data_IF_731221960120
#
_entry.id   IF_731221960120
#
_cell.length_a   1.000
_cell.length_b   1.000
_cell.length_c   1.000
_cell.angle_alpha   90.00
_cell.angle_beta   90.00
_cell.angle_gamma   90.00
#
_symmetry.space_group_name_H-M   'P 1'
#
loop_
_entity.id
_entity.type
_entity.pdbx_description
1 polymer ?
#
# COMPACT_ATOMS: atom_id res chain seq x y z
N UNK A 1 6.71 -2.59 -24.13
CA UNK A 1 6.72 -1.19 -23.12
C UNK A 1 7.57 0.00 -23.29
N UNK A 2 7.03 1.29 -23.29
CA UNK A 2 7.76 2.27 -23.99
C UNK A 2 7.99 3.46 -22.54
N UNK A 3 9.07 3.82 -22.12
CA UNK A 3 8.89 4.75 -21.14
C UNK A 3 9.55 6.03 -21.55
N UNK A 4 8.68 7.30 -21.46
CA UNK A 4 9.20 8.34 -21.86
C UNK A 4 9.91 9.44 -21.16
N UNK A 5 11.12 9.55 -21.63
CA UNK A 5 11.79 10.07 -20.51
C UNK A 5 11.34 11.73 -20.49
N UNK A 6 10.73 11.79 -19.44
CA UNK A 6 10.17 13.18 -19.09
C UNK A 6 8.63 13.52 -18.46
N UNK A 7 7.90 12.40 -18.61
CA UNK A 7 6.59 12.39 -17.69
C UNK A 7 7.02 12.56 -16.25
N UNK A 8 6.53 13.50 -15.85
CA UNK A 8 6.38 13.46 -13.82
C UNK A 8 5.84 12.50 -13.56
N UNK A 9 6.51 11.61 -13.08
CA UNK A 9 6.24 10.26 -12.20
C UNK A 9 5.52 11.43 -10.99
N UNK A 10 3.85 11.71 -10.70
CA UNK A 10 3.31 11.47 -10.01
C UNK A 10 2.53 10.43 -9.68
N UNK A 11 2.92 10.04 -9.01
CA UNK A 11 2.40 9.00 -8.05
C UNK A 11 1.63 9.73 -6.75
N UNK A 12 0.43 9.05 -6.35
CA UNK A 12 -0.22 9.62 -5.12
C UNK A 12 -0.29 8.26 -4.09
N UNK A 13 0.13 8.81 -2.98
CA UNK A 13 0.13 7.84 -2.23
C UNK A 13 -1.19 7.59 -1.37
N UNK A 14 -1.29 6.22 -1.66
CA UNK A 14 -2.79 5.62 -1.53
C UNK A 14 -2.78 5.35 0.48
N UNK A 15 -1.94 4.04 0.58
CA UNK A 15 -1.46 3.78 2.01
C UNK A 15 -0.10 4.10 2.47
N UNK A 16 -0.16 3.79 3.99
CA UNK A 16 0.79 4.08 4.75
C UNK A 16 1.06 5.46 4.69
N UNK A 17 2.24 5.99 5.79
CA UNK A 17 3.03 7.27 5.91
C UNK A 17 2.69 7.94 7.15
N UNK A 18 2.15 7.23 7.87
CA UNK A 18 1.96 7.66 9.22
C UNK A 18 3.08 6.96 10.24
N UNK A 19 4.48 6.61 9.72
CA UNK A 19 5.40 6.25 10.65
C UNK A 19 5.18 4.54 10.33
N UNK A 20 6.44 3.78 11.10
CA UNK A 20 6.46 2.18 11.50
C UNK A 20 5.11 2.31 12.85
N UNK A 21 4.65 1.24 12.89
CA UNK A 21 3.86 0.88 14.02
C UNK A 21 2.54 0.16 13.58
N UNK A 22 1.83 -0.29 14.70
CA UNK A 22 0.50 -0.74 14.51
C UNK A 22 -0.96 0.00 14.32
N UNK A 23 -0.95 1.31 14.17
CA UNK A 23 -1.93 1.94 14.41
C UNK A 23 -2.81 1.99 12.96
N UNK A 24 -3.86 2.66 12.31
CA UNK A 24 -4.15 2.29 11.35
C UNK A 24 -3.55 2.88 10.36
N UNK A 25 -2.88 2.85 9.12
CA UNK A 25 -2.56 3.38 8.22
C UNK A 25 -0.75 3.14 8.46
N UNK A 26 -0.51 2.55 9.41
CA UNK A 26 1.05 2.36 9.55
C UNK A 26 1.55 0.70 9.32
N UNK A 27 2.57 0.68 9.28
CA UNK A 27 3.13 -1.02 8.90
C UNK A 27 4.34 -1.10 9.92
N UNK A 28 4.36 -2.45 10.37
CA UNK A 28 5.62 -3.62 10.98
C UNK A 28 5.79 -4.11 9.83
N UNK A 29 7.29 -3.97 9.33
CA UNK A 29 7.73 -4.69 8.25
C UNK A 29 6.43 -6.06 7.31
N UNK A 30 5.82 -4.70 6.41
CA UNK A 30 4.80 -5.17 5.41
C UNK A 30 5.53 -6.21 4.19
N UNK A 31 4.85 -7.02 3.92
CA UNK A 31 5.61 -8.09 3.56
C UNK A 31 5.28 -8.29 1.69
N UNK A 32 3.94 -8.35 1.83
CA UNK A 32 3.51 -8.21 0.82
C UNK A 32 1.79 -7.75 0.50
N UNK A 33 1.71 -7.76 -0.96
CA UNK A 33 0.15 -6.27 -1.25
C UNK A 33 -0.20 -7.72 -2.35
N UNK A 34 -1.90 -7.17 -2.16
CA UNK A 34 -2.26 -7.41 -3.50
C UNK A 34 -4.17 -7.19 -3.42
N UNK A 35 -4.42 -7.04 -4.47
CA UNK A 35 -5.63 -6.23 -4.77
C UNK A 35 -6.51 -7.13 -5.05
N UNK A 36 -7.77 -7.00 -4.53
CA UNK A 36 -9.17 -7.84 -5.32
C UNK A 36 -9.53 -7.36 -6.66
N UNK A 37 -10.86 -8.30 -6.99
CA UNK A 37 -11.30 -7.51 -8.49
C UNK A 37 -12.39 -6.35 -8.01
N UNK A 38 -12.44 -6.11 -7.08
CA UNK A 38 -13.17 -4.65 -6.73
C UNK A 38 -11.85 -3.43 -6.44
N UNK A 39 -10.82 -3.58 -6.31
CA UNK A 39 -10.03 -2.79 -6.08
C UNK A 39 -9.60 -2.54 -5.02
N UNK A 40 -9.68 -3.27 -3.82
CA UNK A 40 -9.57 -3.25 -2.87
C UNK A 40 -7.92 -3.68 -2.15
N UNK A 41 -7.25 -2.83 -1.23
CA UNK A 41 -5.76 -3.05 -1.59
C UNK A 41 -5.59 -3.84 -0.01
N UNK A 42 -4.85 -5.00 -0.32
CA UNK A 42 -4.88 -5.62 1.26
C UNK A 42 -3.42 -5.55 1.81
N UNK A 43 -2.31 -5.65 2.76
CA UNK A 43 -1.27 -5.48 2.60
C UNK A 43 -1.10 -6.17 4.04
N UNK A 44 0.04 -7.33 3.72
CA UNK A 44 0.61 -8.31 4.68
C UNK A 44 1.27 -7.80 5.78
N UNK A 45 0.96 -7.13 6.87
CA UNK A 45 1.76 -6.48 7.77
C UNK A 45 2.59 -7.77 8.68
N UNK A 46 3.48 -8.20 8.24
CA UNK A 46 4.19 -9.21 8.90
C UNK A 46 4.28 -9.54 10.27
N UNK A 47 5.50 -8.28 11.02
CA UNK A 47 5.64 -8.21 12.53
C UNK A 47 3.89 -7.46 13.05
N UNK A 48 3.02 -6.97 12.80
CA UNK A 48 2.07 -6.70 13.18
C UNK A 48 1.23 -8.01 12.95
N UNK A 49 1.64 -9.13 12.50
CA UNK A 49 0.75 -10.07 12.70
C UNK A 49 -0.88 -10.07 12.14
N UNK A 50 -0.91 -9.40 10.99
CA UNK A 50 -2.09 -8.65 10.40
C UNK A 50 -2.02 -8.49 9.08
N UNK A 51 -3.47 -8.45 8.94
CA UNK A 51 -3.72 -8.24 6.97
C UNK A 51 -4.30 -6.73 7.24
N UNK A 52 -4.28 -6.00 6.28
CA UNK A 52 -4.98 -4.62 6.67
C UNK A 52 -5.54 -4.66 5.05
N UNK A 53 -7.12 -4.22 5.04
CA UNK A 53 -7.54 -3.99 3.69
C UNK A 53 -8.25 -2.35 3.49
N UNK A 54 -7.72 -1.55 2.31
CA UNK A 54 -7.74 -0.77 1.95
C UNK A 54 -9.21 -0.33 0.82
N UNK A 55 -10.19 0.48 1.25
CA UNK A 55 -10.83 0.33 -0.31
C UNK A 55 -10.51 1.74 -0.64
N UNK A 56 -9.85 1.57 -1.99
CA UNK A 56 -9.62 2.14 -3.26
C UNK A 56 -11.00 3.15 -3.91
N UNK A 57 -11.87 3.77 -3.34
CA UNK A 57 -12.87 4.48 -4.36
C UNK A 57 -12.23 5.03 -5.43
#
# INVERSE_FOLDING_TARGET
MRWTQGGKKQGTRIVGGNGSGAGANQFNGPRDLSFDRHGNLYVADHWNHRVQRFSIE
#
